data_IF_460745732463
#
_entry.id   IF_460745732463
#
_cell.length_a   1.000
_cell.length_b   1.000
_cell.length_c   1.000
_cell.angle_alpha   90.00
_cell.angle_beta   90.00
_cell.angle_gamma   90.00
#
_symmetry.space_group_name_H-M   'P 1'
#
loop_
_entity.id
_entity.type
_entity.pdbx_description
1 polymer ?
#
# COMPACT_ATOMS: atom_id res chain seq x y z
N UNK A 1 2.64 -16.07 18.87
CA UNK A 1 3.17 -15.37 18.39
C UNK A 1 2.25 -14.16 17.37
N UNK A 2 2.26 -13.19 17.99
CA UNK A 2 0.75 -12.42 17.25
C UNK A 2 1.83 -12.16 15.38
N UNK A 3 1.60 -12.69 15.24
CA UNK A 3 1.39 -13.03 13.71
C UNK A 3 0.26 -10.85 13.50
N UNK A 4 1.53 -10.50 13.35
CA UNK A 4 1.37 -8.70 12.75
C UNK A 4 0.71 -8.75 11.58
N UNK A 5 -0.73 -9.51 11.20
CA UNK A 5 -1.26 -9.55 10.24
C UNK A 5 -1.18 -7.61 9.52
N UNK A 6 -0.30 -7.34 8.93
CA UNK A 6 -0.39 -6.02 8.46
C UNK A 6 -1.16 -5.43 7.80
N UNK A 7 -2.46 -5.25 7.80
CA UNK A 7 -3.33 -5.20 6.72
C UNK A 7 -3.10 -3.90 5.75
N UNK A 8 -3.33 -4.01 4.23
CA UNK A 8 -2.87 -2.57 3.68
C UNK A 8 -4.12 -1.80 3.72
N UNK A 9 -3.68 -0.52 4.77
CA UNK A 9 -4.71 0.27 4.42
C UNK A 9 -5.58 1.36 3.12
N UNK A 10 -4.82 0.92 2.28
CA UNK A 10 -5.46 1.52 0.96
C UNK A 10 -6.62 0.47 0.57
N UNK A 11 -6.45 -0.81 0.36
CA UNK A 11 -6.72 -1.80 -0.57
C UNK A 11 -7.66 -3.09 0.61
N UNK A 12 -7.04 -2.74 1.74
CA UNK A 12 -7.50 -4.19 3.03
C UNK A 12 -6.71 -5.44 2.85
N UNK A 13 -5.43 -5.46 1.75
CA UNK A 13 -4.93 -6.46 1.77
C UNK A 13 -4.76 -7.16 3.06
N UNK A 14 -4.97 -7.74 3.72
CA UNK A 14 -4.57 -8.70 5.18
C UNK A 14 -3.08 -9.27 5.16
N UNK A 15 -2.36 -9.36 4.13
CA UNK A 15 -1.08 -10.15 4.35
C UNK A 15 -0.25 -9.68 3.34
N UNK A 16 -0.01 -8.08 3.09
CA UNK A 16 0.59 -7.63 2.45
C UNK A 16 2.55 -7.61 2.46
N UNK A 17 3.20 -8.81 1.71
CA UNK A 17 4.60 -8.71 1.93
C UNK A 17 5.18 -7.44 2.20
N UNK A 18 5.08 -6.34 1.50
CA UNK A 18 5.80 -5.19 1.99
C UNK A 18 4.43 -3.83 2.12
N UNK A 19 4.64 -3.01 3.34
CA UNK A 19 4.15 -1.85 2.94
C UNK A 19 4.69 -0.42 2.67
N UNK A 20 4.78 0.01 1.80
CA UNK A 20 5.18 1.31 1.23
C UNK A 20 4.62 2.75 1.79
N UNK A 21 5.58 3.58 1.98
CA UNK A 21 4.89 5.10 1.65
C UNK A 21 4.78 5.74 0.37
N UNK A 22 3.84 6.28 0.44
CA UNK A 22 3.56 6.58 -0.95
C UNK A 22 4.38 7.99 -0.87
N UNK A 23 5.09 8.48 -1.87
CA UNK A 23 6.06 9.62 -1.88
C UNK A 23 5.48 10.84 -2.66
N UNK A 24 4.23 10.12 -3.24
CA UNK A 24 3.20 11.38 -3.49
C UNK A 24 2.01 11.86 -2.44
N UNK A 25 1.70 11.22 -2.15
CA UNK A 25 0.61 11.14 -1.38
C UNK A 25 0.35 10.79 0.35
N UNK A 26 1.47 10.36 0.40
CA UNK A 26 1.94 9.98 1.68
C UNK A 26 1.33 8.84 2.52
N UNK A 27 0.57 8.19 1.90
CA UNK A 27 -0.20 6.90 2.06
C UNK A 27 0.26 5.47 2.05
N UNK A 28 -0.33 4.85 2.87
CA UNK A 28 0.95 3.39 2.85
C UNK A 28 -0.02 2.54 2.08
N UNK A 29 0.83 2.29 0.97
CA UNK A 29 0.30 1.29 0.02
C UNK A 29 1.42 0.00 -0.02
N UNK A 30 0.52 -1.62 -0.22
CA UNK A 30 0.92 -2.58 -0.63
C UNK A 30 1.76 -2.59 -1.98
N UNK A 31 2.26 -3.40 -2.30
CA UNK A 31 2.88 -3.99 -3.59
C UNK A 31 1.83 -4.69 -4.67
N UNK A 32 0.61 -4.84 -4.43
CA UNK A 32 -0.42 -4.43 -5.14
C UNK A 32 -0.88 -3.50 -5.65
N UNK A 33 -0.97 -2.32 -4.35
CA UNK A 33 -1.42 -0.77 -4.72
C UNK A 33 -0.39 0.17 -5.16
N UNK A 34 0.91 -0.82 -5.31
CA UNK A 34 1.56 0.09 -6.39
C UNK A 34 1.64 -0.06 -7.34
N UNK A 35 0.82 -0.84 -8.26
CA UNK A 35 0.25 -1.01 -9.64
C UNK A 35 1.37 -1.17 -10.39
N UNK A 36 2.43 -1.52 -10.32
CA UNK A 36 3.75 -1.39 -10.91
C UNK A 36 4.34 -0.19 -11.62
N UNK A 37 3.72 1.01 -10.86
CA UNK A 37 4.31 2.61 -10.69
C UNK A 37 4.76 2.61 -9.40
N UNK A 38 6.04 2.64 -9.10
CA UNK A 38 7.00 2.70 -8.37
C UNK A 38 6.92 3.84 -7.74
N UNK A 39 6.41 4.72 -7.83
CA UNK A 39 5.88 5.99 -7.78
C UNK A 39 4.17 6.56 -7.35
N UNK A 40 3.92 6.52 -8.02
CA UNK A 40 2.12 6.42 -7.78
C UNK A 40 1.49 5.08 -6.71
N UNK A 41 0.45 5.23 -6.63
CA UNK A 41 -0.23 4.28 -5.88
C UNK A 41 -1.38 4.58 -6.34
N UNK A 42 -2.44 3.48 -6.32
CA UNK A 42 -4.17 3.23 -6.23
C UNK A 42 -4.66 4.54 -5.96
N UNK A 43 -4.15 5.24 -4.40
CA UNK A 43 -4.42 6.06 -3.79
C UNK A 43 -4.47 7.85 -4.33
N UNK A 44 -3.08 7.69 -5.48
CA UNK A 44 -3.09 9.25 -5.87
C UNK A 44 -4.17 9.01 -7.54
N UNK A 45 -4.48 7.55 -7.93
CA UNK A 45 -5.51 8.13 -9.25
C UNK A 45 -6.89 8.46 -8.82
N UNK A 46 -7.42 8.93 -7.52
CA UNK A 46 -8.59 9.42 -7.29
C UNK A 46 -8.29 10.50 -7.10
N UNK A 47 -7.33 11.69 -7.46
CA UNK A 47 -7.57 13.00 -7.36
C UNK A 47 -7.75 13.47 -8.59
#
# INVERSE_FOLDING_TARGET
>A
MSEENQECPTCGNENPECLKECPWCGSQKCDLCDMGDDTACMNCEGE
#
